data_IF_943208941986
#
_entry.id   IF_943208941986
#
_cell.length_a   1.000
_cell.length_b   1.000
_cell.length_c   1.000
_cell.angle_alpha   90.00
_cell.angle_beta   90.00
_cell.angle_gamma   90.00
#
_symmetry.space_group_name_H-M   'P 1'
#
loop_
_entity.id
_entity.type
_entity.pdbx_description
1 polymer ?
#
# COMPACT_ATOMS: atom_id res chain seq x y z
N UNK A 1 -0.44 -11.80 -19.77
CA UNK A 1 -2.15 -11.40 -18.68
C UNK A 1 -2.70 -12.75 -18.48
N UNK A 2 -3.22 -13.24 -17.49
CA UNK A 2 -3.79 -14.80 -17.19
C UNK A 2 -4.93 -14.43 -17.20
N UNK A 3 -5.73 -14.19 -18.35
CA UNK A 3 -7.64 -13.80 -17.65
C UNK A 3 -8.20 -15.02 -17.11
N UNK A 4 -8.27 -15.15 -16.11
CA UNK A 4 -9.07 -16.03 -15.31
C UNK A 4 -10.53 -16.49 -16.09
N UNK A 5 -11.41 -17.37 -17.04
CA UNK A 5 -12.75 -17.56 -17.18
C UNK A 5 -13.78 -17.08 -16.15
N UNK A 6 -13.79 -16.85 -15.39
CA UNK A 6 -14.73 -16.77 -14.66
C UNK A 6 -14.55 -14.51 -14.56
N UNK A 7 -15.62 -14.14 -14.81
CA UNK A 7 -15.97 -12.54 -14.38
C UNK A 7 -16.20 -12.23 -13.21
N UNK A 8 -16.10 -13.14 -12.25
CA UNK A 8 -16.40 -12.56 -10.99
C UNK A 8 -15.06 -12.46 -10.39
N UNK A 9 -13.95 -13.22 -10.73
CA UNK A 9 -12.74 -13.37 -10.26
C UNK A 9 -12.14 -12.30 -10.74
N UNK A 10 -12.22 -11.74 -11.81
CA UNK A 10 -11.60 -10.59 -12.87
C UNK A 10 -11.98 -8.84 -12.40
N UNK A 11 -13.04 -9.47 -11.51
CA UNK A 11 -14.29 -7.99 -11.07
C UNK A 11 -13.61 -7.78 -9.77
N UNK A 12 -12.95 -9.17 -9.05
CA UNK A 12 -12.11 -9.05 -7.44
C UNK A 12 -11.26 -8.44 -7.91
N UNK A 13 -10.03 -8.99 -8.62
CA UNK A 13 -8.97 -8.81 -9.13
C UNK A 13 -8.86 -6.96 -9.03
N UNK A 14 -9.44 -6.95 -9.99
CA UNK A 14 -9.70 -5.12 -10.25
C UNK A 14 -9.89 -4.60 -8.87
N UNK A 15 -11.07 -4.60 -8.35
CA UNK A 15 -11.52 -3.62 -7.11
C UNK A 15 -10.22 -3.85 -6.11
N UNK A 16 -9.87 -5.29 -6.03
CA UNK A 16 -8.26 -4.85 -4.99
C UNK A 16 -7.11 -4.16 -5.70
N UNK A 17 -6.64 -4.51 -6.73
CA UNK A 17 -5.83 -3.87 -7.58
C UNK A 17 -5.67 -1.92 -7.16
N UNK A 18 -7.48 -1.32 -7.46
CA UNK A 18 -7.84 -0.36 -7.40
C UNK A 18 -8.25 0.23 -5.99
N UNK A 19 -7.65 -0.69 -5.22
CA UNK A 19 -8.05 0.05 -3.23
C UNK A 19 -6.04 -0.22 -3.12
N UNK A 20 -5.56 -1.05 -3.42
CA UNK A 20 -3.83 -0.74 -3.05
C UNK A 20 -3.60 0.42 -3.94
N UNK A 21 -4.10 0.70 -5.01
CA UNK A 21 -3.60 1.90 -5.67
C UNK A 21 -3.95 3.06 -5.12
N UNK A 22 -5.29 3.52 -4.42
CA UNK A 22 -5.62 4.58 -4.38
C UNK A 22 -4.84 5.16 -2.95
N UNK A 23 -4.64 3.96 -2.29
CA UNK A 23 -3.74 4.62 -0.94
C UNK A 23 -2.13 4.65 -1.39
N UNK A 24 -1.32 3.72 -1.87
CA UNK A 24 0.24 3.92 -2.74
C UNK A 24 -0.23 5.52 -3.46
N UNK A 25 -1.18 6.25 -4.57
CA UNK A 25 -0.88 7.18 -4.61
C UNK A 25 -1.37 8.27 -4.16
N UNK A 26 -1.83 8.37 -2.79
CA UNK A 26 -2.04 9.49 -2.15
C UNK A 26 -0.67 10.05 -1.40
N UNK A 27 0.41 8.72 -1.26
CA UNK A 27 1.50 9.24 -0.18
C UNK A 27 2.84 9.53 -1.29
N UNK A 28 2.24 9.83 -2.53
CA UNK A 28 3.00 10.84 -3.97
C UNK A 28 3.27 11.89 -3.37
N UNK A 29 2.15 12.56 -2.33
CA UNK A 29 2.27 14.18 -1.65
C UNK A 29 2.82 14.16 -1.28
N UNK A 30 3.99 14.98 -0.53
CA UNK A 30 4.85 15.05 0.12
C UNK A 30 4.12 15.37 1.50
N UNK A 31 4.20 14.50 2.87
CA UNK A 31 3.50 15.01 3.95
C UNK A 31 4.44 16.62 4.30
N UNK A 32 3.95 17.59 3.75
CA UNK A 32 4.15 18.61 3.96
C UNK A 32 2.88 19.20 5.04
N UNK A 33 3.43 19.80 5.94
CA UNK A 33 2.33 20.13 7.12
C UNK A 33 0.85 20.70 6.61
N UNK A 34 -0.33 20.59 7.49
CA UNK A 34 -1.26 21.55 8.13
C UNK A 34 -2.71 21.79 6.83
N UNK A 35 -3.44 21.34 7.85
CA UNK A 35 -4.73 21.45 6.92
C UNK A 35 -4.84 23.30 7.09
N UNK A 36 -5.88 23.79 5.65
CA UNK A 36 -6.96 24.49 5.51
C UNK A 36 -6.76 25.12 3.96
N UNK A 37 -7.99 24.92 3.35
CA UNK A 37 -8.89 25.48 2.87
C UNK A 37 -8.58 25.34 0.72
N UNK A 38 -10.33 25.44 0.28
CA UNK A 38 -10.62 25.90 -0.83
C UNK A 38 -9.97 26.00 -1.54
N UNK A 39 -9.66 26.34 -3.25
CA UNK A 39 -9.67 27.14 -4.13
C UNK A 39 -9.08 26.83 -5.39
N UNK A 40 -10.03 26.48 -6.44
CA UNK A 40 -9.00 26.42 -8.11
C UNK A 40 -8.04 27.62 -8.19
N UNK A 41 -7.26 27.13 -9.12
CA UNK A 41 -6.66 28.00 -9.63
C UNK A 41 -5.48 27.56 -10.40
N UNK A 42 -5.56 27.22 -12.03
CA UNK A 42 -4.22 27.33 -12.65
C UNK A 42 -3.35 28.14 -12.88
N UNK A 43 -1.96 28.57 -12.84
CA UNK A 43 -0.75 29.30 -13.54
C UNK A 43 0.02 28.70 -13.67
N UNK A 44 0.85 28.18 -14.46
CA UNK A 44 2.30 28.09 -14.62
C UNK A 44 3.33 28.93 -15.23
N UNK A 45 4.58 29.12 -14.81
CA UNK A 45 5.81 29.41 -15.09
C UNK A 45 6.29 31.01 -14.86
N UNK A 46 7.81 30.91 -14.82
CA UNK A 46 8.78 31.81 -14.99
C UNK A 46 9.32 32.45 -13.84
N UNK A 47 10.93 32.01 -13.86
CA UNK A 47 11.91 31.62 -14.24
C UNK A 47 13.00 32.27 -13.24
N UNK A 48 14.43 31.88 -13.82
CA UNK A 48 15.62 32.57 -13.32
C UNK A 48 16.11 33.05 -11.84
N UNK A 49 16.92 31.97 -11.42
CA UNK A 49 18.40 31.65 -10.95
C UNK A 49 19.55 33.16 -10.41
N UNK A 50 20.09 32.31 -9.88
CA UNK A 50 21.98 32.73 -9.19
C UNK A 50 21.16 33.66 -8.19
N UNK A 51 22.38 33.40 -6.74
CA UNK A 51 22.86 32.62 -6.32
C UNK A 51 23.58 33.27 -5.10
N UNK A 52 24.66 32.33 -4.16
CA UNK A 52 25.33 32.75 -2.93
C UNK A 52 24.48 32.14 -1.59
N UNK A 53 25.79 31.00 -1.08
CA UNK A 53 26.40 31.05 -0.13
C UNK A 53 25.32 31.49 1.36
N UNK A 54 24.59 30.10 2.07
CA UNK A 54 25.47 29.87 3.53
C UNK A 54 24.39 28.79 3.89
N UNK A 55 24.79 28.05 4.63
CA UNK A 55 24.58 27.23 5.99
C UNK A 55 23.46 26.09 5.40
N UNK A 56 24.07 24.88 6.30
CA UNK A 56 23.98 23.67 6.93
C UNK A 56 22.37 23.10 6.52
N UNK A 57 22.32 22.22 5.72
CA UNK A 57 20.98 21.24 6.61
C UNK A 57 21.51 19.80 5.35
N UNK A 58 21.14 18.82 6.27
CA UNK A 58 20.65 17.32 5.31
C UNK A 58 20.27 17.10 4.43
N UNK A 59 20.68 16.17 4.13
CA UNK A 59 19.56 15.44 2.74
C UNK A 59 20.80 15.69 1.38
N UNK A 60 21.02 14.97 0.41
CA UNK A 60 20.75 14.71 -0.68
C UNK A 60 21.59 13.50 -1.89
N UNK A 61 20.77 12.57 -1.84
CA UNK A 61 21.39 11.86 -3.03
C UNK A 61 20.03 11.54 -4.19
N UNK A 62 19.30 12.56 -3.85
CA UNK A 62 18.85 12.34 -5.49
C UNK A 62 18.55 12.87 -6.36
N UNK A 63 19.12 11.98 -7.12
CA UNK A 63 19.99 11.90 -8.26
C UNK A 63 18.67 11.89 -9.11
N UNK A 64 17.98 12.81 -10.05
CA UNK A 64 16.93 12.86 -10.65
C UNK A 64 17.45 11.99 -11.86
N UNK A 65 16.72 10.97 -12.29
CA UNK A 65 16.20 10.56 -13.25
C UNK A 65 15.10 10.24 -14.09
N UNK A 66 15.12 10.22 -15.05
CA UNK A 66 13.99 10.67 -15.54
C UNK A 66 12.61 9.67 -15.69
N UNK A 67 11.66 10.43 -15.52
CA UNK A 67 9.98 10.15 -16.06
C UNK A 67 9.98 8.56 -17.22
N UNK A 68 9.83 7.76 -16.55
CA UNK A 68 8.28 6.68 -16.95
C UNK A 68 8.36 5.68 -16.20
N UNK A 69 9.27 5.27 -14.82
CA UNK A 69 8.77 4.25 -14.16
C UNK A 69 8.71 4.36 -12.81
N UNK A 70 7.88 4.35 -11.92
CA UNK A 70 7.65 4.71 -10.19
C UNK A 70 7.87 3.59 -9.56
N UNK A 71 9.56 3.20 -9.42
CA UNK A 71 10.05 2.06 -8.55
C UNK A 71 10.03 2.85 -7.03
N UNK A 72 9.46 2.87 -6.63
CA UNK A 72 9.15 2.88 -5.02
C UNK A 72 9.88 2.48 -4.09
N UNK A 73 11.37 3.40 -4.08
CA UNK A 73 12.31 2.77 -3.23
C UNK A 73 12.15 3.14 -1.90
N UNK A 74 11.66 2.03 -1.37
CA UNK A 74 11.97 1.47 -0.44
C UNK A 74 12.90 0.45 0.27
N UNK A 75 13.71 0.88 1.35
CA UNK A 75 14.39 0.25 1.96
C UNK A 75 15.23 -0.99 1.21
N UNK A 76 15.87 -1.95 0.75
CA UNK A 76 16.56 -3.27 0.47
C UNK A 76 15.96 -4.27 -0.49
N UNK A 77 14.90 -4.11 -1.05
CA UNK A 77 13.66 -4.78 -2.40
C UNK A 77 13.25 -3.85 -3.29
N UNK A 78 13.50 -3.90 -4.15
CA UNK A 78 12.60 -2.37 -5.42
C UNK A 78 11.22 -3.21 -5.36
N UNK A 79 10.29 -2.78 -4.82
CA UNK A 79 9.14 -2.96 -5.46
C UNK A 79 8.91 -2.53 -6.70
N UNK A 80 8.42 -3.13 -8.04
CA UNK A 80 8.17 -2.98 -9.06
C UNK A 80 6.45 -2.48 -9.38
N UNK A 81 6.08 -1.57 -9.88
CA UNK A 81 5.06 -1.19 -9.59
C UNK A 81 4.95 -1.04 -11.30
N UNK A 82 3.70 -1.50 -11.69
CA UNK A 82 2.44 -2.23 -11.24
C UNK A 82 2.61 -3.91 -11.29
N UNK A 83 3.88 -4.40 -11.99
CA UNK A 83 3.96 -5.91 -11.77
C UNK A 83 3.64 -6.27 -10.59
N UNK A 84 4.37 -6.32 -9.75
CA UNK A 84 4.59 -7.12 -8.45
C UNK A 84 3.11 -6.39 -7.70
N UNK A 85 2.47 -5.17 -7.98
CA UNK A 85 1.76 -5.66 -7.22
C UNK A 85 0.20 -6.59 -7.80
N UNK A 86 0.60 -6.44 -9.20
CA UNK A 86 -0.60 -7.19 -9.93
C UNK A 86 -0.03 -8.69 -9.63
N UNK A 87 0.96 -9.13 -9.38
CA UNK A 87 0.90 -10.28 -8.51
C UNK A 87 1.02 -10.81 -7.59
N UNK A 88 1.30 -10.02 -6.43
CA UNK A 88 0.57 -9.93 -5.22
C UNK A 88 -0.89 -10.44 -5.34
N UNK A 89 -1.89 -9.12 -5.87
CA UNK A 89 -3.36 -9.83 -6.07
C UNK A 89 -3.55 -10.39 -6.81
N UNK A 90 -2.95 -11.05 -7.64
CA UNK A 90 -3.29 -12.17 -8.41
C UNK A 90 -3.27 -13.67 -7.48
N UNK A 91 -2.01 -13.59 -6.60
CA UNK A 91 -1.90 -14.64 -6.08
C UNK A 91 -2.74 -14.52 -4.21
N UNK A 92 -2.93 -13.58 -3.87
CA UNK A 92 -3.70 -13.38 -2.76
C UNK A 92 -5.17 -13.88 -3.27
N UNK A 93 -5.49 -13.56 -4.53
CA UNK A 93 -7.40 -13.89 -4.93
C UNK A 93 -7.38 -15.57 -5.18
N UNK A 94 -6.19 -15.67 -5.73
CA UNK A 94 -5.96 -17.50 -5.90
C UNK A 94 -5.96 -18.34 -4.55
N UNK A 95 -5.02 -17.44 -3.74
CA UNK A 95 -5.49 -18.27 -2.42
C UNK A 95 -6.71 -18.37 -2.00
N UNK A 96 -7.34 -16.99 -1.70
CA UNK A 96 -8.74 -17.07 -1.38
C UNK A 96 -9.76 -17.75 -1.89
N UNK A 97 -9.74 -17.70 -3.14
CA UNK A 97 -10.16 -18.96 -4.19
C UNK A 97 -10.28 -20.61 -3.66
N UNK A 98 -8.99 -20.74 -3.50
CA UNK A 98 -8.41 -22.32 -3.26
C UNK A 98 -8.84 -22.63 -2.26
N UNK A 99 -9.06 -21.34 -0.70
CA UNK A 99 -9.56 -22.03 0.51
C UNK A 99 -11.22 -21.87 0.65
N UNK A 100 -11.45 -21.20 -0.15
CA UNK A 100 -13.14 -21.09 0.09
C UNK A 100 -14.05 -20.72 -1.49
N UNK A 101 -13.48 -20.95 -2.29
CA UNK A 101 -14.10 -20.98 -4.37
C UNK A 101 -15.26 -21.92 -3.61
N UNK A 102 -15.17 -22.94 -3.19
CA UNK A 102 -16.26 -24.17 -3.18
C UNK A 102 -17.57 -23.13 -2.62
N UNK A 103 -17.41 -22.16 -1.80
CA UNK A 103 -18.67 -21.72 -1.24
C UNK A 103 -18.61 -20.08 -1.44
N UNK A 104 -19.12 -19.71 -2.73
CA UNK A 104 -19.15 -18.52 -3.51
C UNK A 104 -19.61 -17.45 -2.62
N UNK A 105 -20.42 -18.06 -1.78
CA UNK A 105 -20.69 -16.86 -0.35
C UNK A 105 -19.50 -16.48 0.20
N UNK A 106 -19.28 -17.10 1.05
CA UNK A 106 -17.87 -17.32 2.04
C UNK A 106 -16.64 -16.51 1.29
N UNK A 107 -16.42 -17.28 0.10
CA UNK A 107 -15.42 -16.52 -0.89
C UNK A 107 -15.81 -15.05 -1.56
N UNK A 108 -16.98 -14.19 -1.56
CA UNK A 108 -17.47 -13.29 -1.58
C UNK A 108 -17.31 -11.87 -0.78
N UNK A 109 -17.59 -12.55 0.78
CA UNK A 109 -17.55 -12.11 2.01
C UNK A 109 -16.46 -11.72 2.17
N UNK A 110 -15.43 -12.80 2.27
CA UNK A 110 -13.47 -12.39 2.19
C UNK A 110 -13.67 -11.83 1.38
N UNK A 111 -13.35 -11.55 -0.04
CA UNK A 111 -13.04 -10.71 -1.04
C UNK A 111 -13.86 -9.37 -0.65
N UNK A 112 -14.70 -8.82 -0.19
CA UNK A 112 -15.22 -7.90 0.20
C UNK A 112 -14.91 -7.29 1.65
N UNK A 113 -14.00 -8.22 2.33
CA UNK A 113 -13.46 -7.75 3.85
C UNK A 113 -12.15 -7.22 3.48
N UNK A 114 -11.54 -7.83 2.21
CA UNK A 114 -10.03 -7.41 2.17
C UNK A 114 -9.86 -6.46 1.61
N UNK A 115 -10.79 -5.95 0.02
CA UNK A 115 -11.06 -4.85 -0.72
C UNK A 115 -11.39 -3.52 0.58
N UNK A 116 -12.09 -3.78 1.26
CA UNK A 116 -12.33 -2.59 2.40
C UNK A 116 -11.45 -2.42 3.43
N UNK A 117 -10.82 -3.58 3.63
CA UNK A 117 -9.19 -3.32 4.31
C UNK A 117 -8.28 -2.45 3.58
N UNK A 118 -7.78 -2.93 2.43
CA UNK A 118 -6.60 -2.89 1.57
C UNK A 118 -6.97 -1.32 1.26
N UNK A 119 -8.35 -0.58 1.40
CA UNK A 119 -8.60 0.48 0.95
C UNK A 119 -8.70 1.47 2.00
N UNK A 120 -8.59 1.24 3.04
CA UNK A 120 -8.85 1.55 4.47
C UNK A 120 -7.39 1.92 5.02
N UNK A 121 -6.79 0.74 4.78
CA UNK A 121 -5.60 0.70 6.01
C UNK A 121 -4.62 0.42 4.67
N UNK A 122 -3.53 1.46 5.12
CA UNK A 122 -2.57 2.03 3.88
C UNK A 122 -1.40 0.98 4.46
N UNK A 123 -1.18 0.98 5.81
CA UNK A 123 -0.07 -0.33 6.55
C UNK A 123 -0.18 -1.43 6.00
N UNK A 124 -1.92 -1.93 6.71
CA UNK A 124 -2.02 -3.17 5.47
C UNK A 124 -1.43 -3.54 4.51
N UNK A 125 -1.71 -2.51 3.38
CA UNK A 125 -1.47 -2.67 1.47
C UNK A 125 -0.12 -2.68 1.10
N UNK A 126 0.95 -1.68 2.52
CA UNK A 126 2.20 -1.41 1.99
C UNK A 126 2.95 -2.80 2.55
N UNK A 127 2.35 -3.38 3.70
CA UNK A 127 2.93 -4.73 3.74
C UNK A 127 2.64 -5.93 3.42
N UNK A 128 1.32 -6.04 2.66
CA UNK A 128 1.09 -7.44 2.12
C UNK A 128 1.76 -6.46 0.59
N UNK A 129 2.47 -5.53 0.01
CA UNK A 129 3.20 -5.75 -1.21
C UNK A 129 4.29 -5.42 -0.98
N UNK A 130 5.00 -5.24 0.16
CA UNK A 130 6.39 -5.78 0.42
C UNK A 130 6.68 -7.16 0.68
N UNK A 131 5.57 -7.57 0.96
CA UNK A 131 5.78 -8.92 1.53
C UNK A 131 6.33 -9.47 2.58
N UNK A 132 6.27 -8.33 3.69
CA UNK A 132 6.02 -8.00 4.66
C UNK A 132 5.28 -9.00 5.58
N UNK A 133 4.01 -9.16 5.32
CA UNK A 133 3.03 -10.13 5.33
C UNK A 133 2.34 -11.41 4.33
N UNK A 134 2.60 -12.47 4.77
CA UNK A 134 2.39 -13.70 4.52
C UNK A 134 0.49 -13.54 3.93
N UNK A 135 0.51 -13.83 2.64
CA UNK A 135 -1.32 -13.82 2.09
C UNK A 135 -1.89 -15.16 3.06
N UNK A 136 -1.18 -16.02 3.35
CA UNK A 136 -2.16 -17.22 4.38
C UNK A 136 -2.22 -16.29 5.68
N UNK A 137 -1.63 -15.64 6.07
CA UNK A 137 -1.49 -14.56 7.16
C UNK A 137 -2.83 -13.77 7.05
N UNK A 138 -2.90 -13.44 6.43
CA UNK A 138 -4.19 -11.89 5.82
C UNK A 138 -5.40 -13.04 5.36
N UNK A 139 -5.18 -13.88 4.97
CA UNK A 139 -6.66 -14.46 5.13
C UNK A 139 -7.13 -15.17 6.13
N UNK A 140 -6.34 -15.91 7.52
CA UNK A 140 -6.79 -16.12 8.77
C UNK A 140 -6.71 -14.73 9.96
N UNK A 141 -6.07 -13.65 9.79
CA UNK A 141 -6.52 -12.64 10.51
C UNK A 141 -7.84 -12.18 10.72
N UNK A 142 -8.03 -11.78 12.24
CA UNK A 142 -9.17 -11.56 12.60
C UNK A 142 -9.45 -10.15 12.41
N UNK A 143 -10.79 -9.54 12.10
CA UNK A 143 -11.61 -8.29 11.69
C UNK A 143 -10.63 -6.95 12.55
N UNK A 144 -10.10 -7.36 13.65
CA UNK A 144 -9.41 -6.13 14.17
C UNK A 144 -8.12 -6.05 13.40
N UNK A 145 -7.34 -7.77 13.41
CA UNK A 145 -6.44 -7.23 13.07
C UNK A 145 -5.93 -6.51 11.75
N UNK A 146 -7.32 -6.90 10.64
CA UNK A 146 -7.61 -6.37 9.16
C UNK A 146 -7.18 -4.87 9.69
N UNK A 147 -8.30 -4.77 11.11
CA UNK A 147 -8.32 -3.04 10.93
C UNK A 147 -6.99 -2.33 11.19
N UNK A 148 -6.50 -2.70 12.16
CA UNK A 148 -4.76 -2.51 12.43
C UNK A 148 -3.98 -2.51 11.95
N UNK A 149 -3.71 -3.55 10.76
CA UNK A 149 -2.78 -3.57 9.51
C UNK A 149 -1.56 -4.45 10.21
N UNK A 150 -1.87 -5.08 11.12
CA UNK A 150 -1.18 -5.79 12.57
C UNK A 150 -1.91 -7.40 12.75
N UNK A 151 -0.56 -8.20 12.97
CA UNK A 151 -0.77 -9.58 13.40
C UNK A 151 -0.62 -9.16 14.92
N UNK A 152 -1.62 -9.57 15.55
CA UNK A 152 -1.81 -9.96 17.39
C UNK A 152 0.18 -10.05 17.88
N UNK A 153 1.01 -10.96 17.52
CA UNK A 153 1.76 -10.78 17.84
C UNK A 153 2.61 -9.80 17.42
N UNK A 154 2.70 -9.22 16.60
CA UNK A 154 3.43 -7.66 16.00
C UNK A 154 2.80 -6.85 17.58
N UNK A 155 1.27 -6.62 17.19
CA UNK A 155 0.76 -5.85 18.57
C UNK A 155 1.46 -6.02 19.56
N UNK A 156 1.10 -6.86 20.15
CA UNK A 156 2.00 -7.31 21.61
C UNK A 156 3.32 -7.33 21.57
N UNK A 157 4.31 -7.64 20.26
CA UNK A 157 5.73 -7.08 20.64
C UNK A 157 5.80 -5.48 20.95
N UNK A 158 4.65 -4.96 20.40
CA UNK A 158 4.83 -3.28 20.38
C UNK A 158 4.95 -3.20 21.98
N UNK A 159 3.48 -3.34 22.16
CA UNK A 159 3.08 -2.87 23.71
C UNK A 159 4.73 -3.25 24.75
N UNK A 160 5.28 -5.00 24.47
CA UNK A 160 6.19 -5.37 25.03
C UNK A 160 7.22 -3.95 24.96
N UNK A 161 7.32 -3.65 23.94
CA UNK A 161 9.06 -2.75 24.17
C UNK A 161 8.19 -1.51 24.70
N UNK A 162 7.29 -0.88 24.49
CA UNK A 162 6.49 0.26 25.05
C UNK A 162 6.46 0.36 27.05
N UNK A 163 6.35 -0.87 27.08
CA UNK A 163 6.53 -0.69 28.55
C UNK A 163 7.49 -1.16 29.38
N UNK A 164 8.88 -1.95 28.23
CA UNK A 164 9.83 -1.91 28.98
C UNK A 164 11.04 -0.46 28.49
N UNK A 165 10.61 0.33 27.89
CA UNK A 165 10.88 1.99 27.77
C UNK A 165 10.48 3.02 28.48
N UNK A 166 9.55 2.58 29.40
CA UNK A 166 8.76 3.14 30.28
C UNK A 166 9.57 3.02 31.90
N UNK A 167 11.12 2.28 32.20
CA UNK A 167 11.43 1.86 32.93
C UNK A 167 12.83 2.41 33.28
#
# INVERSE_FOLDING_TARGET
MALTRDSCRNKWLEKLLQGIQSVCSLENVPLGDELENSGIGMKAINGSQRADDKEMASSSFVKAINRSQHDIILDGERFCWPDDAVTVVIALERASHGSLGSNFQKYNQKMRQLDFNLKTNVLLAKRLLNKELELSVILNMSPNELKDGLTADEKATRILRDLNECR
#
